data_IF_764621355131
#
_entry.id   IF_764621355131
#
_cell.length_a   1.000
_cell.length_b   1.000
_cell.length_c   1.000
_cell.angle_alpha   90.00
_cell.angle_beta   90.00
_cell.angle_gamma   90.00
#
_symmetry.space_group_name_H-M   'P 1'
#
loop_
_entity.id
_entity.type
_entity.pdbx_description
1 polymer ?
#
# COMPACT_ATOMS: atom_id res chain seq x y z
N UNK A 1 -15.94 -24.08 -29.93
CA UNK A 1 -15.50 -23.47 -29.08
C UNK A 1 -15.21 -21.94 -29.86
N UNK A 2 -16.19 -21.49 -29.82
CA UNK A 2 -15.64 -20.18 -30.40
C UNK A 2 -14.81 -18.81 -29.48
N UNK A 3 -13.83 -18.78 -30.47
CA UNK A 3 -12.79 -17.39 -29.67
C UNK A 3 -13.67 -16.45 -29.42
N UNK A 4 -14.35 -16.04 -28.04
CA UNK A 4 -14.88 -14.89 -27.37
C UNK A 4 -13.93 -13.61 -27.50
N UNK A 5 -13.69 -13.23 -29.08
CA UNK A 5 -13.17 -11.45 -29.14
C UNK A 5 -13.79 -10.42 -28.23
N UNK A 6 -13.53 -10.39 -27.33
CA UNK A 6 -14.27 -9.21 -26.46
C UNK A 6 -13.83 -7.55 -26.96
N UNK A 7 -14.12 -7.51 -27.88
CA UNK A 7 -13.28 -6.50 -28.46
C UNK A 7 -13.54 -5.07 -27.42
N UNK A 8 -12.41 -4.60 -26.88
CA UNK A 8 -12.41 -4.07 -25.94
C UNK A 8 -12.67 -2.48 -26.26
N UNK A 9 -14.10 -1.86 -25.56
CA UNK A 9 -13.97 -0.27 -25.77
C UNK A 9 -13.19 0.64 -25.90
N UNK A 10 -12.29 0.94 -26.75
CA UNK A 10 -11.21 1.86 -26.65
C UNK A 10 -11.98 3.55 -26.14
N UNK A 11 -13.19 3.98 -26.27
CA UNK A 11 -13.72 4.66 -26.05
C UNK A 11 -13.73 5.06 -24.63
N UNK A 12 -14.67 3.96 -24.12
CA UNK A 12 -14.71 4.12 -22.43
C UNK A 12 -13.24 3.82 -22.17
N UNK A 13 -12.45 2.99 -22.58
CA UNK A 13 -11.10 2.97 -21.76
C UNK A 13 -10.45 4.27 -22.25
N UNK A 14 -10.43 4.80 -22.84
CA UNK A 14 -9.82 6.31 -23.06
C UNK A 14 -10.67 7.69 -21.83
N UNK A 15 -11.73 6.97 -22.35
CA UNK A 15 -12.54 8.26 -21.34
C UNK A 15 -12.24 8.34 -19.35
N UNK A 16 -12.19 6.56 -19.51
CA UNK A 16 -11.50 6.36 -18.06
C UNK A 16 -9.80 6.31 -17.85
N UNK A 17 -8.98 6.21 -18.58
CA UNK A 17 -7.84 7.18 -18.30
C UNK A 17 -7.22 8.53 -18.36
N UNK A 18 -8.28 9.06 -19.50
CA UNK A 18 -8.27 10.60 -19.15
C UNK A 18 -8.99 11.59 -18.09
N UNK A 19 -10.20 10.83 -17.60
CA UNK A 19 -10.49 11.71 -15.93
C UNK A 19 -9.47 11.20 -14.91
N UNK A 20 -9.32 9.68 -14.70
CA UNK A 20 -8.61 9.08 -13.70
C UNK A 20 -7.40 9.45 -13.47
N UNK A 21 -6.48 9.78 -15.17
CA UNK A 21 -5.22 10.84 -14.90
C UNK A 21 -5.61 12.33 -14.45
N UNK A 22 -6.01 12.82 -14.99
CA UNK A 22 -6.93 14.13 -15.38
C UNK A 22 -7.08 14.36 -13.49
N UNK A 23 -8.13 13.70 -12.76
CA UNK A 23 -8.18 13.86 -11.15
C UNK A 23 -6.73 13.83 -10.36
N UNK A 24 -5.79 12.72 -10.86
CA UNK A 24 -4.64 12.65 -10.23
C UNK A 24 -3.83 13.74 -10.44
N UNK A 25 -3.47 14.58 -11.72
CA UNK A 25 -2.61 15.59 -11.85
C UNK A 25 -3.28 16.74 -11.31
N UNK A 26 -4.38 16.78 -11.22
CA UNK A 26 -5.27 18.15 -10.61
C UNK A 26 -4.97 18.21 -9.08
N UNK A 27 -5.39 17.23 -8.62
CA UNK A 27 -4.58 16.85 -6.91
C UNK A 27 -3.61 17.28 -6.79
N UNK A 28 -2.48 16.39 -7.97
CA UNK A 28 -0.86 16.53 -7.63
C UNK A 28 -0.67 18.13 -7.69
N UNK A 29 -1.37 18.68 -8.78
CA UNK A 29 -1.29 20.03 -8.88
C UNK A 29 -1.71 21.30 -8.25
N UNK A 30 -2.77 20.75 -7.34
CA UNK A 30 -3.33 21.48 -6.05
C UNK A 30 -2.75 21.22 -5.18
N UNK A 31 -2.12 20.17 -4.60
CA UNK A 31 -1.24 20.36 -3.45
C UNK A 31 0.72 20.19 -3.74
N UNK A 32 1.02 20.81 -4.70
CA UNK A 32 2.24 21.00 -4.87
C UNK A 32 2.09 22.80 -4.89
N UNK A 33 1.02 23.00 -5.39
CA UNK A 33 0.83 25.14 -5.04
C UNK A 33 0.36 25.20 -4.03
N UNK A 34 -0.46 24.62 -3.05
CA UNK A 34 -0.67 24.88 -2.31
C UNK A 34 0.17 24.85 -0.53
N UNK A 35 1.61 24.53 -1.13
CA UNK A 35 2.88 24.53 -0.40
C UNK A 35 2.76 23.11 1.15
N UNK A 36 1.52 22.01 1.06
CA UNK A 36 1.49 21.27 1.94
C UNK A 36 2.49 20.60 2.57
N UNK A 37 2.94 20.46 3.62
CA UNK A 37 4.36 19.56 3.66
C UNK A 37 3.47 18.05 3.51
N UNK A 38 4.03 17.15 2.94
CA UNK A 38 3.01 15.39 2.50
C UNK A 38 3.18 14.94 4.40
N UNK A 39 4.43 15.12 4.98
CA UNK A 39 4.48 14.99 6.20
C UNK A 39 3.53 15.05 7.46
N UNK A 40 2.79 16.14 6.86
CA UNK A 40 2.03 16.46 7.61
C UNK A 40 0.18 15.44 7.71
N UNK A 41 -0.41 15.08 8.70
CA UNK A 41 -1.60 14.29 8.48
C UNK A 41 -2.87 14.66 7.73
N UNK A 42 -2.97 16.19 7.38
CA UNK A 42 -3.62 16.59 6.38
C UNK A 42 -3.21 16.26 5.02
N UNK A 43 -1.51 16.84 4.62
CA UNK A 43 -1.07 16.16 2.99
C UNK A 43 -1.58 14.75 3.00
N UNK A 44 -0.99 13.77 3.67
CA UNK A 44 -1.71 12.60 4.09
C UNK A 44 -2.77 12.09 3.49
N UNK A 45 -3.83 12.70 4.28
CA UNK A 45 -4.93 12.47 3.86
C UNK A 45 -6.02 13.17 2.53
N UNK A 46 -5.24 14.10 2.28
CA UNK A 46 -5.61 14.73 0.87
C UNK A 46 -4.58 13.73 -0.44
N UNK A 47 -3.70 12.91 -0.30
CA UNK A 47 -3.30 12.61 -1.01
C UNK A 47 -3.86 10.96 -1.43
N UNK A 48 -4.21 10.30 -0.52
CA UNK A 48 -4.95 9.13 -0.20
C UNK A 48 -6.09 9.67 -0.70
N UNK A 49 -7.04 10.24 -0.52
CA UNK A 49 -8.40 10.98 -0.94
C UNK A 49 -8.65 10.74 -2.64
N UNK A 50 -7.22 11.29 -2.59
CA UNK A 50 -6.74 12.25 -4.48
C UNK A 50 -6.39 11.14 -5.34
N UNK A 51 -5.75 10.65 -5.13
CA UNK A 51 -4.80 8.98 -5.84
C UNK A 51 -5.62 8.29 -5.54
N UNK A 52 -6.25 7.96 -4.36
CA UNK A 52 -6.33 6.41 -4.43
C UNK A 52 -8.12 6.31 -4.80
N UNK A 53 -8.65 7.16 -4.60
CA UNK A 53 -10.72 7.54 -4.66
C UNK A 53 -10.44 8.17 -6.23
N UNK A 54 -9.44 8.98 -7.43
CA UNK A 54 -9.44 9.05 -8.75
C UNK A 54 -10.00 7.89 -9.41
N UNK A 55 -9.34 6.67 -9.22
CA UNK A 55 -9.66 6.07 -10.05
C UNK A 55 -10.78 5.05 -10.07
N UNK A 56 -11.36 5.08 -8.59
CA UNK A 56 -12.87 4.95 -7.94
C UNK A 56 -13.90 5.75 -8.68
N UNK A 57 -13.75 7.20 -8.66
CA UNK A 57 -14.46 8.12 -9.32
C UNK A 57 -14.74 8.08 -10.53
N UNK A 58 -13.30 7.83 -11.21
CA UNK A 58 -13.42 8.26 -13.08
C UNK A 58 -14.51 6.87 -13.49
N UNK A 59 -14.54 5.46 -12.71
CA UNK A 59 -15.19 4.12 -12.78
C UNK A 59 -16.76 4.40 -13.25
N UNK A 60 -16.94 5.34 -11.70
CA UNK A 60 -18.09 5.51 -11.49
C UNK A 60 -18.89 6.58 -12.65
N UNK A 61 -18.22 7.93 -12.68
CA UNK A 61 -18.27 8.81 -13.87
C UNK A 61 -18.75 8.02 -15.40
N UNK A 62 -17.59 7.61 -16.17
CA UNK A 62 -17.46 6.83 -17.08
C UNK A 62 -18.64 5.69 -16.92
N UNK A 63 -19.37 5.16 -16.29
CA UNK A 63 -20.51 4.21 -16.27
C UNK A 63 -21.87 4.91 -16.03
N UNK A 64 -21.91 6.35 -15.13
CA UNK A 64 -22.95 6.81 -15.11
C UNK A 64 -23.16 7.55 -16.55
N UNK A 65 -21.87 8.11 -17.22
CA UNK A 65 -22.03 8.59 -18.50
C UNK A 65 -22.65 7.48 -19.99
N UNK A 66 -22.12 6.28 -19.68
CA UNK A 66 -22.72 5.14 -20.45
C UNK A 66 -23.97 4.75 -20.12
N UNK A 67 -24.54 5.13 -18.91
CA UNK A 67 -26.18 4.13 -19.30
C UNK A 67 -25.94 3.24 -18.47
N UNK A 68 -25.08 2.63 -18.68
CA UNK A 68 -24.53 1.10 -18.14
C UNK A 68 -24.99 1.01 -16.49
N UNK A 69 -25.35 -0.48 -16.03
CA UNK A 69 -25.28 -0.26 -14.54
C UNK A 69 -23.81 -0.88 -13.78
N UNK A 70 -23.97 0.65 -13.33
CA UNK A 70 -22.37 0.09 -12.32
C UNK A 70 -21.79 -1.28 -11.59
N UNK A 71 -22.43 -1.72 -11.35
CA UNK A 71 -22.02 -3.63 -11.10
C UNK A 71 -21.84 -4.14 -12.09
N UNK A 72 -22.56 -4.17 -13.15
CA UNK A 72 -22.10 -4.66 -14.28
C UNK A 72 -20.65 -4.49 -14.54
N UNK A 73 -20.76 -3.02 -14.97
CA UNK A 73 -19.34 -2.35 -15.17
C UNK A 73 -18.20 -2.58 -14.65
N UNK A 74 -18.16 -2.45 -13.19
CA UNK A 74 -17.06 -2.54 -12.20
C UNK A 74 -16.92 -4.34 -12.14
N UNK A 75 -17.32 -4.94 -13.09
CA UNK A 75 -17.21 -6.55 -12.61
C UNK A 75 -17.51 -7.16 -11.24
N UNK A 76 -18.48 -6.36 -10.69
CA UNK A 76 -19.59 -6.30 -9.32
C UNK A 76 -20.20 -7.63 -9.52
N UNK A 77 -20.34 -8.25 -10.20
CA UNK A 77 -20.85 -9.64 -10.76
C UNK A 77 -20.66 -10.33 -9.44
N UNK A 78 -21.47 -10.98 -8.11
CA UNK A 78 -21.00 -12.02 -7.15
C UNK A 78 -20.47 -13.35 -7.92
N UNK A 79 -20.25 -13.61 -9.30
CA UNK A 79 -19.92 -14.84 -9.85
C UNK A 79 -18.39 -14.43 -10.22
N UNK A 80 -17.79 -13.50 -9.59
CA UNK A 80 -16.19 -13.50 -9.85
C UNK A 80 -15.73 -13.17 -8.55
N UNK A 81 -16.53 -13.83 -7.39
CA UNK A 81 -15.65 -13.96 -5.91
C UNK A 81 -14.47 -14.97 -5.59
N UNK A 82 -14.50 -15.79 -6.89
CA UNK A 82 -13.17 -17.05 -7.16
C UNK A 82 -12.37 -16.56 -7.45
N UNK A 83 -12.28 -15.55 -7.87
CA UNK A 83 -11.15 -14.42 -8.64
C UNK A 83 -11.19 -13.35 -7.13
N UNK A 84 -11.91 -13.03 -6.76
CA UNK A 84 -11.75 -11.94 -5.80
C UNK A 84 -10.63 -12.91 -4.43
N UNK A 85 -10.94 -13.98 -3.76
CA UNK A 85 -10.28 -14.91 -3.33
C UNK A 85 -9.40 -15.36 -3.65
N UNK A 86 -8.89 -16.00 -4.85
CA UNK A 86 -7.11 -15.74 -5.38
C UNK A 86 -6.44 -14.79 -5.39
N UNK A 87 -7.48 -13.54 -5.84
CA UNK A 87 -6.24 -11.98 -5.50
C UNK A 87 -5.72 -11.91 -4.56
N UNK A 88 -6.94 -12.22 -3.17
CA UNK A 88 -6.75 -12.25 -1.85
C UNK A 88 -5.39 -13.58 -1.46
N UNK A 89 -5.63 -14.29 -1.82
CA UNK A 89 -4.74 -15.47 -1.50
C UNK A 89 -2.91 -15.74 -2.51
N UNK A 90 -3.14 -15.08 -3.54
CA UNK A 90 -2.16 -14.67 -4.40
C UNK A 90 -1.13 -13.93 -3.27
N UNK A 91 -0.75 -13.11 -2.95
CA UNK A 91 0.25 -12.29 -2.15
C UNK A 91 0.74 -12.88 -1.06
N UNK A 92 -0.21 -13.95 -0.43
CA UNK A 92 0.13 -14.46 0.48
C UNK A 92 0.83 -16.33 0.40
N UNK A 93 0.67 -16.46 -0.94
CA UNK A 93 1.04 -17.58 -1.36
C UNK A 93 2.41 -17.45 -1.94
N UNK A 94 2.76 -16.30 -2.84
CA UNK A 94 3.85 -15.64 -3.33
C UNK A 94 4.47 -15.16 -1.66
N UNK A 95 4.47 -14.73 -0.78
CA UNK A 95 5.10 -14.48 0.56
C UNK A 95 5.35 -15.71 1.36
N UNK A 96 4.53 -17.00 0.83
CA UNK A 96 5.16 -18.18 1.58
C UNK A 96 5.77 -19.03 0.31
N UNK A 97 5.63 -18.81 -0.73
CA UNK A 97 6.48 -19.26 -1.95
C UNK A 97 7.66 -18.89 -1.96
N UNK A 98 8.04 -17.09 -1.57
CA UNK A 98 9.48 -16.97 -1.14
C UNK A 98 10.28 -17.44 0.08
N UNK A 99 9.46 -17.08 1.52
CA UNK A 99 10.10 -18.14 2.24
C UNK A 99 10.86 -19.52 2.42
N UNK A 100 9.44 -20.26 1.50
CA UNK A 100 10.17 -21.60 1.26
C UNK A 100 10.96 -21.52 0.53
N UNK A 101 11.22 -20.35 -0.59
CA UNK A 101 12.81 -21.19 -1.23
C UNK A 101 13.83 -20.31 -0.67
N UNK A 102 13.73 -19.38 0.21
CA UNK A 102 14.66 -19.02 1.32
C UNK A 102 15.64 -19.97 2.25
N UNK A 103 14.46 -20.99 2.67
CA UNK A 103 14.77 -22.05 3.69
C UNK A 103 15.28 -22.87 2.74
N UNK A 104 15.44 -23.70 1.72
CA UNK A 104 16.00 -24.13 0.71
C UNK A 104 17.86 -23.90 0.51
N UNK A 105 17.98 -22.45 0.65
CA UNK A 105 19.25 -22.12 0.36
C UNK A 105 20.13 -21.92 2.04
N UNK A 106 20.84 -22.99 1.93
CA UNK A 106 22.00 -23.16 2.61
C UNK A 106 22.63 -22.09 3.60
N UNK A 107 21.95 -20.98 3.48
CA UNK A 107 22.84 -19.90 4.63
C UNK A 107 21.79 -18.84 5.44
N UNK A 108 20.15 -19.04 4.90
CA UNK A 108 19.07 -18.70 5.47
C UNK A 108 18.39 -19.52 6.78
N UNK A 109 18.67 -18.70 7.79
CA UNK A 109 18.12 -18.95 9.46
C UNK A 109 16.87 -17.81 9.35
N UNK A 110 15.89 -18.56 9.54
CA UNK A 110 14.37 -17.94 9.84
C UNK A 110 14.70 -17.70 11.34
N UNK A 111 15.26 -16.09 11.52
CA UNK A 111 15.02 -15.93 12.91
C UNK A 111 13.88 -15.47 13.44
N UNK A 112 13.15 -16.20 14.05
CA UNK A 112 11.78 -15.83 14.79
C UNK A 112 11.83 -15.17 15.95
N UNK A 113 13.55 -14.59 16.42
CA UNK A 113 13.60 -14.14 17.81
C UNK A 113 13.30 -12.99 17.62
N UNK A 114 12.32 -12.78 18.10
CA UNK A 114 11.49 -11.23 18.31
C UNK A 114 12.15 -10.77 19.64
N UNK A 115 12.88 -11.50 20.79
CA UNK A 115 13.92 -11.04 21.52
C UNK A 115 15.12 -10.06 21.61
N UNK A 116 15.89 -10.43 20.56
CA UNK A 116 16.86 -9.15 20.02
C UNK A 116 16.37 -8.09 19.79
N UNK A 117 15.10 -7.99 19.03
CA UNK A 117 14.47 -6.26 18.50
C UNK A 117 13.91 -6.06 20.32
N UNK A 118 13.60 -7.00 21.09
CA UNK A 118 13.12 -6.26 22.15
C UNK A 118 14.03 -6.20 23.64
N UNK A 119 15.56 -5.98 23.46
CA UNK A 119 16.64 -5.84 24.69
C UNK A 119 16.47 -4.45 24.82
N UNK A 120 16.20 -4.25 26.30
CA UNK A 120 16.18 -3.37 26.79
C UNK A 120 16.96 -2.28 26.77
N UNK A 121 17.07 -1.13 25.85
CA UNK A 121 18.10 -0.14 26.22
C UNK A 121 18.83 0.41 26.99
N UNK A 122 18.73 0.14 28.64
CA UNK A 122 18.25 0.13 29.94
C UNK A 122 20.12 -0.11 30.30
N UNK A 123 20.53 -1.34 29.79
CA UNK A 123 22.33 -1.15 29.98
C UNK A 123 22.86 -0.32 29.57
N UNK A 124 22.66 0.24 28.84
CA UNK A 124 23.82 1.60 28.46
C UNK A 124 23.40 2.70 29.83
N UNK A 125 22.12 2.80 30.05
CA UNK A 125 22.00 4.02 31.17
C UNK A 125 22.26 3.54 32.44
N UNK A 126 22.52 2.24 33.26
CA UNK A 126 23.16 1.18 34.41
C UNK A 126 24.41 1.78 34.05
N UNK A 127 25.09 1.65 33.19
CA UNK A 127 26.68 1.60 33.29
C UNK A 127 26.98 3.44 33.08
N UNK A 128 26.60 4.23 32.41
CA UNK A 128 27.05 5.79 32.52
C UNK A 128 26.50 5.98 33.96
N UNK A 129 25.43 5.71 34.77
CA UNK A 129 25.49 5.88 36.06
C UNK A 129 26.61 6.01 37.11
N UNK A 130 26.56 4.50 37.06
CA UNK A 130 27.54 3.70 37.89
C UNK A 130 29.14 4.44 37.58
N UNK A 131 28.95 4.74 36.28
CA UNK A 131 30.31 5.73 36.28
C UNK A 131 30.79 6.64 37.09
N UNK A 132 29.50 7.50 36.82
CA UNK A 132 29.39 8.31 37.10
C UNK A 132 29.50 8.89 38.60
N UNK A 133 28.78 7.70 39.42
CA UNK A 133 29.12 7.40 40.94
C UNK A 133 30.59 7.16 41.21
N UNK A 134 31.32 6.39 40.84
CA UNK A 134 32.35 5.77 41.07
C UNK A 134 33.69 7.24 41.55
N UNK A 135 33.28 8.14 39.99
CA UNK A 135 33.84 9.32 39.90
C UNK A 135 33.80 10.19 40.82
N UNK A 136 32.27 10.28 41.98
CA UNK A 136 32.33 11.36 42.91
C UNK A 136 32.65 10.62 43.79
N UNK A 137 32.51 9.87 44.37
CA UNK A 137 33.64 8.95 45.81
C UNK A 137 34.79 9.04 45.68
N UNK A 138 35.59 9.40 44.43
CA UNK A 138 36.95 9.44 44.43
C UNK A 138 37.53 11.26 44.94
N UNK A 139 36.39 11.84 44.57
CA UNK A 139 36.47 13.55 44.07
C UNK A 139 36.92 13.96 45.54
N UNK A 140 36.85 13.21 47.09
CA UNK A 140 37.31 13.53 48.35
C UNK A 140 38.42 13.37 48.77
#
# INVERSE_FOLDING_TARGET
>A
MTPVTTAVDGRKTGLFLALAFGISWTGAAGLFLSGIELNSTLGTVLVVLVFMWAPAIAAIVVQRWAEESVRAGCGLSLGRLRWVLLALVAPVGLLAATIGVGLVVPDVSLTTDYAAFGAPRDRRLRRTRQVRRRRADHGR
#
